data_IF_762729560787
#
_entry.id   IF_762729560787
#
_cell.length_a   1.000
_cell.length_b   1.000
_cell.length_c   1.000
_cell.angle_alpha   90.00
_cell.angle_beta   90.00
_cell.angle_gamma   90.00
#
_symmetry.space_group_name_H-M   'P 1'
#
loop_
_entity.id
_entity.type
_entity.pdbx_description
1 polymer ?
#
# COMPACT_ATOMS: atom_id res chain seq x y z
N UNK A 1 -14.43 23.04 -33.13
CA UNK A 1 -13.33 21.99 -32.33
C UNK A 1 -13.78 21.03 -31.14
N UNK A 2 -13.71 20.16 -30.84
CA UNK A 2 -14.08 18.99 -30.31
C UNK A 2 -13.09 19.13 -29.13
N UNK A 3 -13.20 19.23 -27.83
CA UNK A 3 -12.03 19.21 -26.68
C UNK A 3 -12.29 17.71 -25.80
N UNK A 4 -11.08 17.29 -25.97
CA UNK A 4 -11.67 15.93 -25.27
C UNK A 4 -10.63 15.90 -23.92
N UNK A 5 -10.63 14.88 -22.98
CA UNK A 5 -10.14 14.83 -21.46
C UNK A 5 -10.17 13.28 -21.06
N UNK A 6 -9.66 13.15 -20.14
CA UNK A 6 -9.39 11.60 -19.40
C UNK A 6 -9.33 11.96 -17.88
N UNK A 7 -10.08 10.79 -17.29
CA UNK A 7 -9.71 10.29 -16.07
C UNK A 7 -8.68 9.14 -15.90
N UNK A 8 -7.63 8.95 -15.07
CA UNK A 8 -6.37 8.18 -14.94
C UNK A 8 -6.54 7.54 -13.05
N UNK A 9 -6.31 6.11 -13.40
CA UNK A 9 -6.52 5.70 -12.45
C UNK A 9 -5.25 4.84 -12.14
N UNK A 10 -4.57 4.68 -10.81
CA UNK A 10 -2.75 3.81 -11.11
C UNK A 10 -2.84 3.35 -9.94
N UNK A 11 -2.37 2.07 -10.29
CA UNK A 11 -2.16 0.81 -8.89
C UNK A 11 -0.58 0.38 -9.02
N UNK A 12 0.63 0.11 -7.74
CA UNK A 12 1.75 -0.57 -8.14
C UNK A 12 1.08 -2.27 -8.31
N UNK A 13 2.23 -2.88 -8.85
CA UNK A 13 1.46 -4.10 -9.55
C UNK A 13 2.79 -4.99 -8.83
N UNK A 14 3.59 -4.94 -8.42
CA UNK A 14 5.73 -5.18 -8.18
C UNK A 14 5.03 -6.70 -7.29
N UNK A 15 5.16 -7.83 -8.05
CA UNK A 15 5.41 -8.89 -7.22
C UNK A 15 3.10 -9.01 -6.52
N UNK A 16 2.14 -8.81 -7.25
CA UNK A 16 0.88 -8.34 -6.75
C UNK A 16 0.22 -9.40 -7.62
N UNK A 17 -0.94 -10.20 -7.55
CA UNK A 17 -1.49 -10.94 -8.31
C UNK A 17 -2.88 -9.70 -9.56
N UNK A 18 -2.60 -9.95 -11.36
CA UNK A 18 -3.52 -9.16 -11.51
C UNK A 18 -4.63 -8.75 -11.65
N UNK A 19 -5.19 -9.19 -11.07
CA UNK A 19 -7.03 -9.15 -10.58
C UNK A 19 -6.84 -8.69 -9.63
N UNK A 20 -6.06 -8.59 -8.55
CA UNK A 20 -5.99 -7.28 -7.22
C UNK A 20 -5.44 -5.69 -8.11
N UNK A 21 -4.70 -5.58 -9.16
CA UNK A 21 -4.36 -5.08 -9.45
C UNK A 21 -5.30 -4.38 -10.43
N UNK A 22 -5.73 -4.91 -11.08
CA UNK A 22 -6.60 -4.44 -11.90
C UNK A 22 -7.94 -4.03 -11.26
N UNK A 23 -8.93 -4.23 -9.88
CA UNK A 23 -9.51 -3.99 -9.04
C UNK A 23 -9.28 -2.94 -8.52
N UNK A 24 -7.81 -2.58 -7.87
CA UNK A 24 -7.29 -1.42 -7.02
C UNK A 24 -6.90 0.18 -8.54
N UNK A 25 -6.73 -0.30 -9.78
CA UNK A 25 -6.95 0.65 -10.47
C UNK A 25 -7.97 1.29 -10.97
N UNK A 26 -9.14 0.23 -10.85
CA UNK A 26 -10.52 0.74 -10.98
C UNK A 26 -11.46 1.71 -10.27
N UNK A 27 -10.49 1.09 -8.70
CA UNK A 27 -10.94 2.28 -7.90
C UNK A 27 -10.39 3.25 -7.73
N UNK A 28 -8.94 3.41 -8.23
CA UNK A 28 -8.50 4.79 -8.27
C UNK A 28 -9.07 5.68 -9.52
N UNK A 29 -9.30 4.94 -10.48
CA UNK A 29 -10.39 5.29 -11.53
C UNK A 29 -11.84 6.16 -11.46
N UNK A 30 -12.28 5.31 -10.50
CA UNK A 30 -13.43 5.73 -9.91
C UNK A 30 -13.71 6.78 -9.37
N UNK A 31 -12.46 6.83 -7.87
CA UNK A 31 -12.00 8.28 -7.54
C UNK A 31 -11.91 9.35 -8.31
N UNK A 32 -11.09 9.23 -9.36
CA UNK A 32 -10.71 10.33 -10.35
C UNK A 32 -11.97 11.13 -10.75
N UNK A 33 -12.66 10.09 -11.62
CA UNK A 33 -13.88 10.37 -12.06
C UNK A 33 -15.40 10.63 -10.91
N UNK A 34 -14.92 10.91 -9.89
CA UNK A 34 -15.86 10.93 -8.24
C UNK A 34 -15.37 12.65 -7.99
N UNK A 35 -13.81 12.93 -8.21
CA UNK A 35 -13.26 14.26 -8.18
C UNK A 35 -13.84 15.35 -8.99
N UNK A 36 -14.62 15.05 -9.85
CA UNK A 36 -14.89 15.77 -10.92
C UNK A 36 -14.66 15.60 -12.42
N UNK A 37 -13.95 14.48 -13.02
CA UNK A 37 -13.33 13.56 -13.80
C UNK A 37 -11.97 14.56 -14.67
N UNK A 38 -11.23 14.78 -15.43
CA UNK A 38 -9.87 14.97 -15.66
C UNK A 38 -8.74 15.12 -14.40
N UNK A 39 -8.68 13.95 -14.05
CA UNK A 39 -8.03 13.86 -13.32
C UNK A 39 -7.18 12.84 -13.01
N UNK A 40 -6.06 12.25 -12.40
CA UNK A 40 -5.73 11.22 -11.93
C UNK A 40 -5.34 11.02 -10.41
N UNK A 41 -5.81 9.93 -9.86
CA UNK A 41 -5.90 9.41 -8.87
C UNK A 41 -4.83 8.08 -9.01
N UNK A 42 -3.74 7.84 -7.58
CA UNK A 42 -3.02 6.24 -7.61
C UNK A 42 -3.56 5.49 -6.20
N UNK A 43 -3.84 4.67 -6.40
CA UNK A 43 -4.31 3.59 -5.63
C UNK A 43 -3.49 3.35 -4.02
N UNK A 44 -3.34 3.77 -3.59
CA UNK A 44 -2.50 4.44 -1.86
C UNK A 44 -3.21 3.38 -1.02
N UNK A 45 -2.32 2.04 -0.68
CA UNK A 45 -2.71 0.95 0.60
C UNK A 45 -2.11 2.14 1.56
N UNK A 46 -2.57 3.03 2.07
CA UNK A 46 -1.74 3.07 3.16
C UNK A 46 -1.93 2.12 4.12
N UNK A 47 -0.46 1.80 4.04
CA UNK A 47 0.13 0.68 5.10
C UNK A 47 -0.12 1.59 6.79
N UNK A 48 -1.42 1.23 7.61
CA UNK A 48 -0.82 1.25 9.01
C UNK A 48 0.66 1.08 8.98
N UNK A 49 1.30 2.14 9.56
CA UNK A 49 2.86 1.77 9.81
C UNK A 49 2.93 1.45 10.91
N UNK A 50 2.64 -0.10 10.66
CA UNK A 50 3.13 -0.93 11.33
C UNK A 50 4.15 -0.98 11.94
N UNK A 51 4.48 -0.45 13.21
CA UNK A 51 6.05 -0.53 14.02
C UNK A 51 6.92 -1.68 13.65
N UNK A 52 7.84 -1.95 12.83
CA UNK A 52 8.41 -3.18 12.41
C UNK A 52 9.49 -3.14 13.65
N UNK A 53 8.98 -3.82 14.77
CA UNK A 53 9.54 -4.16 16.09
C UNK A 53 9.81 -5.93 15.45
N UNK A 54 11.20 -5.89 14.56
CA UNK A 54 11.83 -6.96 15.44
C UNK A 54 11.69 -7.35 16.41
N UNK A 55 10.84 -8.70 15.80
CA UNK A 55 10.71 -9.56 17.78
C UNK A 55 11.84 -10.46 17.31
N UNK A 56 12.76 -10.61 18.01
CA UNK A 56 13.98 -12.04 18.04
C UNK A 56 12.89 -12.88 19.49
N UNK A 57 13.48 -14.26 19.07
CA UNK A 57 13.38 -15.29 19.97
C UNK A 57 14.15 -15.82 20.68
N UNK A 58 14.14 -15.03 22.36
CA UNK A 58 15.37 -15.72 22.74
C UNK A 58 14.97 -16.69 23.84
N UNK A 59 15.80 -17.95 23.64
CA UNK A 59 15.46 -19.48 24.50
C UNK A 59 16.51 -19.16 25.57
N UNK A 60 15.60 -18.66 26.86
CA UNK A 60 16.12 -18.87 28.03
C UNK A 60 15.59 -20.18 29.23
N UNK A 61 16.42 -20.65 30.56
CA UNK A 61 16.12 -21.66 30.54
C UNK A 61 14.38 -22.08 31.50
N UNK A 62 14.01 -20.93 31.01
CA UNK A 62 12.29 -21.10 31.90
C UNK A 62 11.30 -21.27 30.42
N UNK A 63 11.82 -20.90 29.44
CA UNK A 63 10.74 -20.77 27.98
C UNK A 63 11.57 -19.55 27.12
N UNK A 64 10.73 -19.87 26.16
CA UNK A 64 11.15 -18.87 24.90
C UNK A 64 10.26 -17.33 25.25
N UNK A 65 11.02 -16.67 25.22
CA UNK A 65 10.92 -15.10 25.55
C UNK A 65 10.73 -14.36 23.89
N UNK A 66 9.86 -13.57 23.75
CA UNK A 66 10.16 -12.65 22.07
C UNK A 66 10.48 -11.39 22.89
N UNK A 67 11.16 -10.42 22.52
CA UNK A 67 12.13 -9.06 23.15
C UNK A 67 12.16 -8.36 21.83
N UNK A 68 11.46 -7.45 21.52
CA UNK A 68 11.66 -6.14 20.47
C UNK A 68 13.14 -5.89 20.27
N UNK A 69 13.40 -6.21 19.31
CA UNK A 69 15.11 -5.33 18.78
C UNK A 69 15.00 -3.68 18.51
N UNK A 70 16.02 -3.59 19.20
CA UNK A 70 16.31 -1.87 19.15
C UNK A 70 17.14 -1.60 17.58
N UNK A 71 16.20 -1.17 16.19
CA UNK A 71 16.49 -0.68 15.63
C UNK A 71 17.59 0.78 15.64
N UNK A 72 18.50 0.74 15.66
CA UNK A 72 19.51 1.59 15.75
C UNK A 72 19.40 2.21 14.12
N UNK A 73 18.70 3.12 14.22
CA UNK A 73 18.84 4.28 13.04
C UNK A 73 20.40 4.46 12.39
N UNK A 74 20.84 4.27 11.53
CA UNK A 74 22.01 4.66 11.28
C UNK A 74 22.16 5.36 10.31
#
# INVERSE_FOLDING_TARGET
MITLSASIGIAQSKGRSPLVVLREVERALRDAKASGRNAIREYSVVSPVQPTFAYQAFEQPRGRVLMPFPTERG
#
